data_IF_328374866566
#
_entry.id   IF_328374866566
#
_cell.length_a   1.000
_cell.length_b   1.000
_cell.length_c   1.000
_cell.angle_alpha   90.00
_cell.angle_beta   90.00
_cell.angle_gamma   90.00
#
_symmetry.space_group_name_H-M   'P 1'
#
loop_
_entity.id
_entity.type
_entity.pdbx_description
1 polymer ?
#
# COMPACT_ATOMS: atom_id res chain seq x y z
N UNK A 1 -4.18 -5.61 13.32
CA UNK A 1 -5.40 -5.76 13.20
C UNK A 1 -5.71 -5.78 14.82
N UNK A 2 -5.76 -6.10 15.57
CA UNK A 2 -6.30 -5.99 17.21
C UNK A 2 -6.52 -4.46 17.36
N UNK A 3 -5.96 -3.59 17.22
CA UNK A 3 -6.50 -2.28 17.87
C UNK A 3 -7.56 -1.22 16.18
N UNK A 4 -7.59 -2.22 15.34
CA UNK A 4 -8.96 -1.61 14.14
C UNK A 4 -10.40 -1.73 14.57
N UNK A 5 -11.29 -1.13 14.66
CA UNK A 5 -12.68 -1.31 14.53
C UNK A 5 -12.76 -2.39 13.63
N UNK A 6 -14.07 -3.41 13.98
CA UNK A 6 -14.36 -4.47 12.87
C UNK A 6 -14.94 -3.83 11.29
N UNK A 7 -15.45 -3.26 11.48
CA UNK A 7 -16.01 -2.76 10.14
C UNK A 7 -14.54 -2.42 9.11
N UNK A 8 -13.39 -1.58 9.51
CA UNK A 8 -12.18 -0.93 9.36
C UNK A 8 -11.29 -2.01 8.78
N UNK A 9 -11.59 -3.31 9.84
CA UNK A 9 -10.96 -5.16 9.63
C UNK A 9 -10.86 -5.21 7.96
N UNK A 10 -12.46 -5.03 6.86
CA UNK A 10 -12.53 -5.41 6.04
C UNK A 10 -11.85 -4.80 5.13
N UNK A 11 -11.59 -3.54 5.55
CA UNK A 11 -11.31 -2.54 4.30
C UNK A 11 -9.41 -2.96 4.10
N UNK A 12 -8.94 -2.88 5.49
CA UNK A 12 -7.59 -3.39 5.90
C UNK A 12 -7.16 -4.29 5.23
N UNK A 13 -7.67 -5.72 5.20
CA UNK A 13 -7.98 -6.81 4.93
C UNK A 13 -7.77 -6.85 3.43
N UNK A 14 -8.73 -6.25 2.79
CA UNK A 14 -8.44 -5.59 1.33
C UNK A 14 -7.46 -5.37 0.89
N UNK A 15 -6.73 -3.76 1.53
CA UNK A 15 -5.72 -3.52 1.13
C UNK A 15 -4.30 -4.63 1.16
N UNK A 16 -4.35 -5.72 2.19
CA UNK A 16 -3.38 -6.15 2.06
C UNK A 16 -3.35 -7.76 1.20
N UNK A 17 -4.38 -8.07 0.71
CA UNK A 17 -5.14 -9.21 -0.26
C UNK A 17 -4.45 -8.50 -1.77
N UNK A 18 -4.35 -7.06 -1.93
CA UNK A 18 -4.30 -6.55 -3.14
C UNK A 18 -2.27 -6.39 -3.36
N UNK A 19 -2.16 -6.21 -2.02
CA UNK A 19 -0.33 -6.12 -1.82
C UNK A 19 -0.08 -7.30 -1.73
N UNK A 20 -0.70 -8.53 -1.55
CA UNK A 20 -0.52 -9.93 -1.86
C UNK A 20 -0.09 -10.32 -3.35
N UNK A 21 -1.00 -9.78 -4.02
CA UNK A 21 -0.99 -10.33 -5.73
C UNK A 21 -0.13 -8.88 -6.39
N UNK A 22 -0.48 -7.63 -6.04
CA UNK A 22 0.83 -6.67 -6.11
C UNK A 22 2.73 -7.23 -6.29
N UNK A 23 2.78 -8.11 -4.79
CA UNK A 23 4.26 -8.67 -4.91
C UNK A 23 4.11 -10.36 -5.94
N UNK A 24 3.27 -10.74 -6.05
CA UNK A 24 3.24 -11.68 -7.46
C UNK A 24 3.36 -10.99 -9.00
N UNK A 25 2.54 -9.81 -9.19
CA UNK A 25 2.70 -9.70 -10.27
C UNK A 25 4.22 -8.59 -10.92
N UNK A 26 4.48 -7.81 -9.57
CA UNK A 26 5.92 -7.41 -9.62
C UNK A 26 7.08 -8.46 -9.54
N UNK A 27 7.39 -9.66 -9.12
CA UNK A 27 7.56 -11.08 -9.54
C UNK A 27 7.51 -11.32 -10.95
N UNK A 28 6.91 -11.82 -11.45
CA UNK A 28 6.31 -11.84 -12.64
C UNK A 28 6.68 -10.88 -13.66
N UNK A 29 6.81 -9.91 -13.79
CA UNK A 29 7.29 -8.59 -14.54
C UNK A 29 8.67 -9.04 -14.29
N UNK A 30 9.50 -9.01 -13.21
CA UNK A 30 11.05 -8.95 -12.74
C UNK A 30 11.36 -10.72 -14.04
N UNK A 31 10.76 -11.25 -13.56
CA UNK A 31 10.99 -12.58 -14.21
C UNK A 31 11.01 -12.57 -15.85
N UNK A 32 10.12 -11.97 -16.31
CA UNK A 32 9.97 -11.84 -17.58
C UNK A 32 10.80 -10.97 -18.31
N UNK A 33 11.45 -10.02 -17.68
CA UNK A 33 12.32 -9.27 -17.98
C UNK A 33 13.97 -9.75 -17.82
N UNK A 34 13.90 -10.26 -16.79
CA UNK A 34 15.43 -10.97 -16.52
C UNK A 34 15.67 -12.21 -16.87
N UNK A 35 14.50 -12.92 -16.73
CA UNK A 35 14.87 -14.71 -17.21
C UNK A 35 14.78 -15.07 -15.62
N UNK A 36 15.38 -14.81 -14.59
CA UNK A 36 15.64 -14.71 -13.05
C UNK A 36 14.25 -14.81 -12.16
N UNK A 37 14.65 -15.80 -11.45
CA UNK A 37 13.30 -15.50 -10.68
C UNK A 37 13.41 -15.47 -9.04
N UNK A 38 13.22 -14.37 -8.85
CA UNK A 38 13.46 -14.13 -6.85
C UNK A 38 13.45 -14.98 -6.53
N UNK A 39 14.33 -15.23 -5.08
CA UNK A 39 13.99 -16.04 -3.97
C UNK A 39 12.84 -15.12 -2.93
N UNK A 40 12.38 -16.36 -2.18
CA UNK A 40 10.92 -15.73 -1.39
C UNK A 40 11.74 -14.58 -0.45
N UNK A 41 10.69 -13.35 0.09
CA UNK A 41 11.48 -12.23 0.82
C UNK A 41 11.99 -12.78 1.80
N UNK A 42 13.06 -11.96 2.97
CA UNK A 42 12.93 -12.64 3.67
C UNK A 42 12.03 -11.87 4.76
N UNK A 43 11.50 -12.64 5.74
CA UNK A 43 10.62 -11.93 7.15
C UNK A 43 11.59 -11.18 7.90
N UNK A 44 10.85 -9.76 7.11
CA UNK A 44 10.89 -8.40 7.79
C UNK A 44 10.23 -8.83 9.04
N UNK A 45 10.86 -8.26 10.42
CA UNK A 45 10.29 -8.25 11.60
C UNK A 45 9.04 -6.63 11.71
N UNK A 46 8.23 -7.10 11.52
CA UNK A 46 7.14 -5.74 11.24
C UNK A 46 7.09 -5.24 12.76
N UNK A 47 7.42 -3.86 13.14
CA UNK A 47 6.98 -3.40 13.93
C UNK A 47 5.67 -2.91 14.30
N UNK A 48 4.87 -3.77 14.98
CA UNK A 48 3.46 -2.54 15.37
C UNK A 48 3.34 -0.80 15.21
N UNK A 49 2.35 -0.26 14.90
CA UNK A 49 2.13 1.20 14.75
C UNK A 49 1.84 1.09 16.41
N UNK A 50 2.48 2.73 16.79
CA UNK A 50 1.84 2.81 18.13
C UNK A 50 0.58 3.34 18.72
N UNK A 51 -0.27 3.45 17.48
CA UNK A 51 -1.78 3.76 17.16
C UNK A 51 -2.06 3.05 16.49
N UNK A 52 -3.37 3.08 16.55
CA UNK A 52 -4.38 3.01 15.12
C UNK A 52 -4.12 3.87 13.77
N UNK A 53 -4.46 5.46 14.23
CA UNK A 53 -4.17 6.24 13.69
C UNK A 53 -2.95 6.33 12.94
N UNK A 54 -1.84 6.31 13.79
CA UNK A 54 -0.18 6.00 13.30
C UNK A 54 -0.31 5.42 12.31
N UNK A 55 -0.70 4.04 12.60
CA UNK A 55 -0.30 2.99 11.88
C UNK A 55 -1.69 3.23 10.08
N UNK A 56 -2.49 3.99 10.36
CA UNK A 56 -3.35 4.31 9.02
C UNK A 56 -2.65 5.62 8.29
N UNK A 57 -1.65 6.46 9.41
CA UNK A 57 -1.26 7.52 8.46
C UNK A 57 0.35 6.76 7.67
N UNK A 58 0.51 6.01 8.51
CA UNK A 58 1.89 5.69 7.66
C UNK A 58 1.61 4.68 6.49
N UNK A 59 1.03 4.20 6.43
CA UNK A 59 0.48 3.31 5.89
C UNK A 59 0.10 3.86 4.37
N UNK A 60 -0.68 5.33 4.63
CA UNK A 60 -1.03 5.90 3.69
C UNK A 60 -0.14 6.59 2.93
N UNK A 61 1.19 7.31 3.39
CA UNK A 61 2.39 7.87 3.08
C UNK A 61 3.12 6.67 2.41
N UNK A 62 2.99 5.36 2.78
CA UNK A 62 3.57 4.21 2.06
C UNK A 62 2.75 4.10 0.54
N UNK A 63 1.65 4.09 0.60
CA UNK A 63 0.85 3.93 -0.23
C UNK A 63 1.54 5.12 -1.61
N UNK A 64 1.52 6.23 -1.16
CA UNK A 64 2.60 7.36 -1.90
C UNK A 64 3.46 7.37 -2.36
N UNK A 65 4.57 6.95 -1.61
CA UNK A 65 5.53 6.72 -2.01
C UNK A 65 5.90 5.58 -2.92
N UNK A 66 4.91 4.45 -2.86
CA UNK A 66 4.58 3.21 -3.97
C UNK A 66 4.22 3.55 -5.60
N UNK A 67 3.15 4.75 -5.20
CA UNK A 67 3.06 5.54 -6.32
C UNK A 67 4.17 6.07 -7.08
N UNK A 68 5.10 7.07 -6.66
CA UNK A 68 6.47 7.43 -6.78
C UNK A 68 6.76 6.56 -7.81
N UNK A 69 7.44 5.80 -6.60
CA UNK A 69 8.09 4.56 -7.42
C UNK A 69 7.65 3.85 -8.41
N UNK A 70 6.33 3.14 -8.19
CA UNK A 70 5.70 2.56 -9.71
C UNK A 70 5.69 3.55 -11.23
N UNK A 71 5.59 4.68 -10.69
CA UNK A 71 5.09 5.52 -11.98
C UNK A 71 6.73 5.68 -12.24
N UNK A 72 7.73 6.11 -11.42
CA UNK A 72 9.49 5.77 -12.52
C UNK A 72 9.73 4.42 -13.06
N UNK A 73 9.07 3.43 -12.17
CA UNK A 73 9.41 2.22 -13.32
C UNK A 73 8.28 2.06 -14.86
N UNK A 74 7.47 2.59 -14.62
CA UNK A 74 6.62 2.87 -15.90
C UNK A 74 7.20 3.53 -16.99
N UNK A 75 7.87 4.73 -16.32
CA UNK A 75 8.11 5.48 -17.86
C UNK A 75 9.93 4.47 -18.34
N UNK A 76 10.28 3.38 -17.67
CA UNK A 76 10.95 2.99 -18.29
C UNK A 76 10.66 1.64 -18.77
N UNK A 77 9.02 1.17 -18.92
CA UNK A 77 8.93 -0.15 -19.62
C UNK A 77 8.65 0.38 -21.04
N UNK A 78 8.59 -0.91 -21.97
CA UNK A 78 8.30 -1.10 -23.10
C UNK A 78 7.13 -1.89 -23.47
N UNK A 79 7.23 -2.99 -23.01
CA UNK A 79 6.24 -4.03 -23.30
C UNK A 79 4.63 -3.41 -22.57
N UNK A 80 3.97 -3.32 -23.56
CA UNK A 80 2.39 -2.87 -23.29
C UNK A 80 1.91 -3.76 -22.22
N UNK A 81 1.79 -5.09 -22.45
CA UNK A 81 1.60 -6.29 -21.09
C UNK A 81 2.24 -5.74 -19.64
N UNK A 82 3.27 -5.54 -19.58
CA UNK A 82 4.10 -4.70 -18.30
C UNK A 82 3.51 -3.81 -17.87
N UNK A 83 3.35 -2.81 -19.04
CA UNK A 83 2.45 -1.31 -18.81
C UNK A 83 1.37 -1.54 -18.28
N UNK A 84 0.87 -2.39 -18.72
CA UNK A 84 -0.80 -2.70 -17.96
C UNK A 84 -0.78 -2.85 -16.93
N UNK A 85 -0.16 -4.52 -16.23
CA UNK A 85 0.14 -4.70 -14.64
C UNK A 85 0.66 -3.39 -14.33
N UNK A 86 1.45 -3.03 -14.57
CA UNK A 86 2.04 -1.78 -13.41
C UNK A 86 1.41 -0.80 -13.18
N UNK A 87 0.40 -0.17 -14.56
CA UNK A 87 -0.87 0.75 -14.02
C UNK A 87 -1.91 0.24 -13.16
N UNK A 88 -2.07 -1.13 -13.27
CA UNK A 88 -3.46 -1.72 -12.16
C UNK A 88 -2.70 -1.27 -10.91
N UNK A 89 -1.48 -1.78 -10.67
CA UNK A 89 -0.40 -1.67 -9.57
C UNK A 89 -0.75 -0.01 -8.86
N UNK A 90 -0.11 0.71 -9.74
CA UNK A 90 -0.33 2.40 -9.78
C UNK A 90 -1.81 2.80 -9.13
N UNK A 91 -2.96 2.26 -10.44
CA UNK A 91 -4.08 2.48 -9.67
C UNK A 91 -5.05 1.79 -8.59
N UNK A 92 -4.57 0.65 -7.96
CA UNK A 92 -4.87 0.30 -6.69
C UNK A 92 -4.19 0.85 -5.82
N UNK A 93 -2.72 1.68 -5.84
CA UNK A 93 -2.44 2.24 -4.50
C UNK A 93 -3.25 3.60 -4.66
N UNK A 94 -3.43 4.60 -5.57
CA UNK A 94 -4.33 5.51 -5.58
C UNK A 94 -5.86 5.22 -4.71
N UNK A 95 -6.34 3.84 -5.14
CA UNK A 95 -7.68 3.64 -4.37
C UNK A 95 -7.06 2.87 -2.98
N UNK A 96 -5.99 2.52 -2.71
CA UNK A 96 -5.47 2.39 -1.29
C UNK A 96 -5.14 3.52 -0.40
N UNK A 97 -4.62 4.61 -0.72
CA UNK A 97 -4.76 5.96 -0.57
C UNK A 97 -6.07 6.23 -0.13
N UNK A 98 -7.12 6.24 -0.93
CA UNK A 98 -8.51 7.07 -0.45
C UNK A 98 -9.17 6.12 -0.03
N UNK A 99 -9.39 4.61 0.60
CA UNK A 99 -9.38 4.12 1.58
C UNK A 99 -8.98 4.31 2.76
N UNK A 100 -7.73 4.57 2.84
CA UNK A 100 -6.58 4.81 4.40
C UNK A 100 -6.97 6.49 4.69
N UNK A 101 -7.32 7.29 3.58
CA UNK A 101 -7.67 8.63 3.57
C UNK A 101 -9.20 8.59 4.47
N UNK A 102 -10.02 7.59 4.03
CA UNK A 102 -11.44 7.41 4.59
C UNK A 102 -11.44 6.88 5.97
N UNK A 103 -10.44 6.36 6.36
CA UNK A 103 -10.03 5.57 7.53
C UNK A 103 -9.90 6.63 8.43
N UNK A 104 -8.55 7.20 8.39
CA UNK A 104 -8.51 8.55 9.42
C UNK A 104 -9.38 9.65 9.56
N UNK A 105 -10.11 9.46 8.59
CA UNK A 105 -11.58 10.66 8.40
C UNK A 105 -12.35 10.24 9.73
N UNK A 106 -12.98 9.11 9.34
CA UNK A 106 -13.83 8.01 9.92
C UNK A 106 -13.64 8.05 11.81
N UNK A 107 -12.00 7.79 11.92
CA UNK A 107 -11.73 7.17 13.04
C UNK A 107 -10.91 8.31 13.73
N UNK A 108 -11.51 10.17 13.58
CA UNK A 108 -10.83 10.99 13.72
C UNK A 108 -9.60 11.26 14.40
N UNK A 109 -8.68 10.66 13.42
CA UNK A 109 -7.28 10.86 13.93
C UNK A 109 -6.27 12.33 13.58
N UNK A 110 -7.14 13.26 13.59
CA UNK A 110 -6.67 14.43 13.64
C UNK A 110 -6.50 15.28 15.36
N UNK A 111 -5.61 16.00 15.65
CA UNK A 111 -5.61 16.19 16.93
C UNK A 111 -7.38 17.32 17.34
N UNK A 112 -7.90 17.07 18.09
CA UNK A 112 -8.79 18.18 18.68
C UNK A 112 -8.59 19.32 18.96
N UNK A 113 -8.96 20.50 18.35
CA UNK A 113 -8.67 21.71 18.51
C UNK A 113 -9.31 22.03 20.31
N UNK A 114 -8.30 21.93 21.61
CA UNK A 114 -9.16 22.45 22.57
C UNK A 114 -8.23 23.96 23.25
N UNK A 115 -8.97 24.46 24.04
CA UNK A 115 -8.75 25.49 24.65
C UNK A 115 -6.90 25.63 25.04
N UNK A 116 -5.87 26.38 25.03
CA UNK A 116 -4.58 25.70 25.65
C UNK A 116 -4.86 26.83 27.17
N UNK A 117 -4.40 25.58 27.76
CA UNK A 117 -4.33 26.17 29.43
C UNK A 117 -3.47 26.82 29.98
#
# INVERSE_FOLDING_TARGET
MKMAPAEDRKIIKGIMADEKKHGQLLRTIYCEMTGHTLPAAPQKEVKPPKSYCDGIQDALYDEWKAMEKYRKILYAMQSRRHINMLTEIITDEMKHADKLTYLYTRNECWEKCGPRK
#
